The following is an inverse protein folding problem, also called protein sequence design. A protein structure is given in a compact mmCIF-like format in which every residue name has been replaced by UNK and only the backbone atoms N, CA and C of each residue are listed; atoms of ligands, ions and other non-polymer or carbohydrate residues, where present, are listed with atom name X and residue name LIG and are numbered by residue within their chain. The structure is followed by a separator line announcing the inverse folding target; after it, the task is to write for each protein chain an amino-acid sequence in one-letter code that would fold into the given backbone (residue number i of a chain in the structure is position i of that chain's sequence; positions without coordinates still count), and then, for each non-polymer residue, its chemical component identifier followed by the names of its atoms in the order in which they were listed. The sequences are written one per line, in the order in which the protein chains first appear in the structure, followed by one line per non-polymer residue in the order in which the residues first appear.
data_IF_217134799409
#
_entry.id   IF_217134799409
#
_cell.length_a   1.000
_cell.length_b   1.000
_cell.length_c   1.000
_cell.angle_alpha   90.00
_cell.angle_beta   90.00
_cell.angle_gamma   90.00
#
_symmetry.space_group_name_H-M   'P 1'
#
loop_
_entity.id
_entity.type
_entity.pdbx_description
1 polymer ?
#
# COMPACT_ATOMS: atom_id res chain seq x y z
N UNK A 1 -1.80 7.94 5.23
CA UNK A 1 -0.84 8.47 6.40
C UNK A 1 0.47 8.57 5.13
N UNK A 2 1.25 9.20 5.60
CA UNK A 2 2.47 9.76 5.03
C UNK A 2 3.64 9.03 5.90
N UNK A 3 5.00 8.52 5.04
CA UNK A 3 5.75 7.55 5.21
C UNK A 3 7.10 7.95 4.77
N UNK A 4 8.35 7.61 4.87
CA UNK A 4 9.77 7.75 4.02
C UNK A 4 10.13 6.25 4.23
N UNK A 5 10.94 5.99 2.83
CA UNK A 5 11.60 4.89 2.55
C UNK A 5 13.11 5.17 1.89
N UNK A 6 14.09 5.30 2.04
CA UNK A 6 15.33 5.30 1.31
C UNK A 6 15.51 7.25 1.15
N UNK A 7 14.88 7.74 2.08
CA UNK A 7 14.57 9.50 2.03
C UNK A 7 13.34 9.98 0.84
N UNK A 8 12.58 9.42 0.50
CA UNK A 8 11.52 9.39 -0.80
C UNK A 8 10.25 9.38 0.33
N UNK A 9 9.67 10.55 0.21
CA UNK A 9 8.07 10.71 0.98
C UNK A 9 7.60 9.73 0.31
N UNK A 10 6.51 9.01 0.94
CA UNK A 10 5.52 7.90 0.20
C UNK A 10 4.32 8.30 1.00
N UNK A 11 2.72 7.86 0.11
CA UNK A 11 1.71 8.44 0.65
C UNK A 11 0.94 7.03 0.77
N UNK A 12 0.74 6.48 1.88
CA UNK A 12 -0.65 5.54 1.84
C UNK A 12 -1.99 6.37 1.73
N UNK A 13 -3.22 5.95 0.79
CA UNK A 13 -4.21 6.53 1.19
C UNK A 13 -5.49 5.03 0.87
N UNK A 14 -6.26 5.50 1.77
CA UNK A 14 -7.42 4.26 1.65
C UNK A 14 -8.73 4.92 0.22
N UNK A 15 -8.91 4.12 -0.46
CA UNK A 15 -10.04 4.67 -1.57
C UNK A 15 -11.03 3.50 -1.71
N UNK A 16 -12.19 3.65 -2.26
CA UNK A 16 -13.12 2.25 -3.23
C UNK A 16 -12.30 1.42 -4.26
N UNK A 17 -12.89 0.43 -3.79
CA UNK A 17 -12.67 -0.69 -4.94
C UNK A 17 -12.63 -0.65 -6.41
N UNK A 18 -13.54 0.71 -6.56
CA UNK A 18 -14.09 1.43 -7.93
C UNK A 18 -12.77 1.85 -8.29
N UNK A 19 -12.46 2.59 -7.48
CA UNK A 19 -10.95 3.79 -7.96
C UNK A 19 -9.96 2.83 -8.18
N UNK A 20 -9.84 1.70 -7.26
CA UNK A 20 -8.63 0.99 -7.23
C UNK A 20 -8.97 0.36 -8.88
N UNK A 21 -10.04 -0.34 -9.31
CA UNK A 21 -10.50 -0.97 -10.46
C UNK A 21 -9.96 0.00 -11.99
N UNK A 22 -10.51 1.20 -11.95
CA UNK A 22 -10.15 2.11 -12.68
C UNK A 22 -8.64 2.92 -12.94
N UNK A 23 -7.94 2.70 -11.85
CA UNK A 23 -6.78 2.66 -11.70
C UNK A 23 -5.38 1.83 -12.66
N UNK A 24 -6.32 0.55 -12.23
CA UNK A 24 -5.60 -0.06 -12.87
C UNK A 24 -6.23 -0.58 -13.79
N UNK A 25 -7.28 -0.44 -14.26
CA UNK A 25 -7.33 -0.14 -15.78
C UNK A 25 -6.45 1.53 -16.66
N UNK A 26 -6.51 2.06 -16.41
CA UNK A 26 -5.63 3.23 -17.02
C UNK A 26 -4.43 3.24 -17.02
N UNK A 27 -3.76 2.24 -15.90
CA UNK A 27 -2.30 1.60 -16.34
C UNK A 27 -1.98 0.54 -17.08
N UNK A 28 -3.37 -0.36 -17.17
CA UNK A 28 -2.88 -0.94 -18.33
C UNK A 28 -3.14 -0.39 -19.93
N UNK A 29 -4.02 0.17 -20.11
CA UNK A 29 -4.42 0.67 -21.28
C UNK A 29 -3.06 1.20 -21.75
N UNK A 30 -2.12 2.27 -20.87
CA UNK A 30 -1.02 2.83 -21.27
C UNK A 30 -0.06 2.07 -21.03
N UNK A 31 0.02 0.84 -20.56
CA UNK A 31 0.91 -0.54 -20.78
C UNK A 31 0.87 -0.95 -22.07
N UNK A 32 1.46 -0.99 -23.20
CA UNK A 32 1.67 -1.90 -24.19
C UNK A 32 1.45 -3.81 -24.25
N UNK A 33 1.85 -4.16 -22.95
CA UNK A 33 1.57 -5.50 -22.42
C UNK A 33 0.16 -5.78 -21.99
N UNK A 34 -0.46 -6.45 -23.10
CA UNK A 34 -2.20 -6.92 -22.53
C UNK A 34 -2.34 -8.20 -21.50
N UNK A 35 -1.71 -7.83 -20.19
CA UNK A 35 -1.79 -8.78 -19.27
C UNK A 35 -3.26 -8.49 -18.77
N UNK A 36 -4.20 -9.14 -19.26
CA UNK A 36 -5.63 -9.34 -18.86
C UNK A 36 -5.28 -10.25 -17.34
N UNK A 37 -5.00 -9.64 -16.04
CA UNK A 37 -5.49 -10.21 -15.01
C UNK A 37 -7.38 -10.52 -15.13
N UNK A 38 -7.44 -11.44 -14.70
CA UNK A 38 -8.94 -12.36 -14.78
C UNK A 38 -9.54 -11.48 -13.08
N UNK A 39 -8.76 -11.01 -12.48
CA UNK A 39 -9.09 -11.10 -11.10
C UNK A 39 -10.73 -9.85 -10.86
N UNK A 40 -11.24 -10.38 -10.43
CA UNK A 40 -12.48 -9.32 -9.99
C UNK A 40 -12.70 -8.58 -8.92
N UNK A 41 -11.06 -8.60 -8.61
CA UNK A 41 -10.77 -7.72 -7.50
C UNK A 41 -9.75 -7.22 -7.09
N UNK A 42 -8.76 -6.35 -6.78
CA UNK A 42 -7.40 -5.31 -6.57
C UNK A 42 -8.18 -5.07 -4.65
N UNK A 43 -7.15 -5.54 -4.25
CA UNK A 43 -7.31 -5.03 -2.66
C UNK A 43 -5.84 -3.52 -2.61
N UNK A 44 -5.01 -3.60 -3.48
CA UNK A 44 -4.26 -2.45 -3.51
C UNK A 44 -3.57 -2.17 -4.47
N UNK A 45 -3.38 -1.12 -4.72
CA UNK A 45 -1.69 -0.54 -5.67
C UNK A 45 -0.96 0.10 -5.51
N UNK A 46 0.61 0.02 -5.68
CA UNK A 46 1.66 0.57 -5.88
C UNK A 46 1.67 1.72 -6.71
N UNK A 47 2.28 2.92 -6.74
CA UNK A 47 2.68 3.52 -7.87
C UNK A 47 3.99 4.32 -7.56
N UNK A 48 5.02 3.65 -8.19
CA UNK A 48 6.21 4.09 -7.92
C UNK A 48 6.49 5.85 -7.85
N UNK A 49 6.41 5.87 -9.33
CA UNK A 49 6.55 7.09 -10.28
C UNK A 49 5.80 8.19 -9.60
N UNK A 50 4.83 8.43 -8.76
CA UNK A 50 4.22 9.21 -7.97
C UNK A 50 4.19 8.76 -6.34
N UNK A 51 5.14 7.68 -5.53
CA UNK A 51 5.15 7.47 -4.50
C UNK A 51 3.85 7.84 -3.56
N UNK A 52 3.12 6.55 -4.17
CA UNK A 52 1.63 6.34 -3.52
C UNK A 52 1.53 5.03 -3.49
N UNK A 53 0.61 4.43 -2.56
CA UNK A 53 0.04 3.59 -2.09
C UNK A 53 -1.75 3.64 -1.87
N UNK A 54 -2.53 2.79 -2.71
CA UNK A 54 -3.77 2.88 -2.14
C UNK A 54 -4.27 1.65 -2.02
N UNK A 55 -4.93 1.33 -0.97
CA UNK A 55 -5.22 0.65 -0.16
C UNK A 55 -6.87 0.65 -0.27
N UNK A 56 -7.83 -0.42 -0.40
CA UNK A 56 -9.16 -0.81 -0.42
C UNK A 56 -9.75 -0.56 0.71
N UNK A 57 -10.52 0.42 0.86
CA UNK A 57 -10.69 1.00 2.14
C UNK A 57 -11.94 -0.24 3.17
N UNK A 58 -12.29 -0.75 2.46
CA UNK A 58 -13.54 -1.58 2.57
C UNK A 58 -12.74 -3.09 3.32
N UNK A 59 -11.84 -3.38 3.40
CA UNK A 59 -11.02 -4.28 3.66
C UNK A 59 -10.85 -4.60 5.29
N UNK A 60 -11.16 -5.85 5.06
CA UNK A 60 -11.02 -6.40 7.34
C UNK A 60 -9.56 -6.30 7.45
N UNK A 61 -9.73 -5.40 8.97
CA UNK A 61 -7.96 -5.22 9.67
C UNK A 61 -7.17 -6.24 8.88
N UNK A 62 -7.27 -7.38 9.34
CA UNK A 62 -5.98 -8.31 8.91
C UNK A 62 -5.57 -8.68 7.45
N UNK A 63 -6.85 -8.33 6.52
CA UNK A 63 -6.59 -8.24 5.30
C UNK A 63 -6.01 -7.10 4.51
N UNK A 64 -6.55 -6.19 5.17
CA UNK A 64 -5.71 -4.88 5.15
C UNK A 64 -4.33 -4.75 5.40
N UNK A 65 -4.23 -5.57 6.51
CA UNK A 65 -2.80 -5.42 7.05
C UNK A 65 -1.66 -6.85 5.86
N UNK A 66 -2.02 -7.72 5.66
CA UNK A 66 -1.73 -8.48 4.65
C UNK A 66 -1.54 -7.52 3.48
N UNK A 67 -2.37 -6.88 2.81
CA UNK A 67 -2.38 -6.09 1.79
C UNK A 67 -1.09 -5.06 1.75
N UNK A 68 -1.18 -4.38 2.83
CA UNK A 68 -0.27 -3.17 2.90
C UNK A 68 1.23 -4.04 3.18
N UNK A 69 1.47 -5.16 3.57
CA UNK A 69 2.85 -5.45 3.78
C UNK A 69 3.06 -5.56 1.95
N UNK A 70 2.19 -6.52 1.53
CA UNK A 70 2.51 -6.95 0.01
C UNK A 70 2.68 -5.29 -0.82
N UNK A 71 1.90 -4.04 -0.77
CA UNK A 71 2.29 -2.97 -1.34
C UNK A 71 3.47 -2.38 -1.00
N UNK A 72 3.95 -2.24 0.56
CA UNK A 72 5.49 -1.90 0.77
C UNK A 72 6.46 -2.93 0.83
N UNK A 73 6.42 -3.95 -0.01
CA UNK A 73 7.42 -4.90 -0.41
C UNK A 73 7.33 -4.19 -2.13
N UNK A 74 6.71 -3.45 -2.74
CA UNK A 74 6.92 -3.29 -4.18
C UNK A 74 7.38 -1.88 -4.13
N UNK A 75 7.10 -0.88 -2.84
CA UNK A 75 7.83 -0.10 -2.51
C UNK A 75 9.26 0.25 -1.99
N UNK A 76 9.74 -1.30 -1.60
CA UNK A 76 11.11 -1.28 -0.64
C UNK A 76 12.02 -1.89 -1.94
N UNK A 77 11.54 -2.56 -2.98
CA UNK A 77 12.30 -3.23 -4.54
C UNK A 77 12.15 -2.07 -5.05
N UNK A 78 11.62 -1.68 -5.00
CA UNK A 78 11.68 0.15 -5.87
C UNK A 78 12.98 0.92 -5.73
N UNK A 79 13.09 0.93 -4.40
CA UNK A 79 13.68 2.04 -3.65
C UNK A 79 15.02 1.50 -3.01
N UNK A 80 15.56 -0.27 -3.28
CA UNK A 80 16.75 -0.54 -3.10
C UNK A 80 17.16 -1.77 -3.96
N UNK A 81 16.34 -2.64 -4.68
CA UNK A 81 16.72 -3.34 -5.70
C UNK A 81 16.49 -3.29 -7.06
N UNK A 82 16.71 -1.75 -7.29
CA UNK A 82 16.37 -1.49 -8.81
C UNK A 82 17.88 -1.68 -9.72
N UNK A 83 17.47 -2.69 -10.46
CA UNK A 83 18.61 -2.88 -11.63
C UNK A 83 18.25 -4.28 -12.68
N UNK A 84 17.88 -4.42 -13.46
CA UNK A 84 17.36 -5.81 -14.15
C UNK A 84 16.05 -6.39 -14.40
N UNK A 85 15.88 -7.10 -15.15
CA UNK A 85 14.91 -8.26 -15.22
C UNK A 85 14.06 -8.75 -13.68
N UNK A 86 12.71 -9.20 -13.33
CA UNK A 86 12.45 -9.03 -12.21
C UNK A 86 12.25 -10.92 -12.13
N UNK A 87 13.20 -11.42 -12.27
CA UNK A 87 13.90 -12.70 -12.29
C UNK A 87 14.40 -12.54 -10.89
N UNK A 88 13.88 -13.70 -9.50
CA UNK A 88 14.55 -13.53 -8.53
C UNK A 88 14.74 -14.78 -8.11
N UNK A 89 15.95 -15.38 -7.60
CA UNK A 89 16.12 -16.93 -7.15
C UNK A 89 15.47 -17.12 -5.52
N UNK A 90 15.56 -18.28 -5.17
CA UNK A 90 15.20 -18.01 -3.79
C UNK A 90 15.68 -17.41 -2.73
N UNK A 91 16.97 -17.57 -3.09
CA UNK A 91 18.34 -16.59 -1.91
C UNK A 91 17.80 -14.59 -1.76
N UNK A 92 17.34 -14.36 -3.16
CA UNK A 92 17.17 -13.06 -3.73
C UNK A 92 15.91 -12.83 -2.98
N UNK A 93 15.01 -13.67 -2.76
CA UNK A 93 13.20 -13.39 -2.22
C UNK A 93 13.74 -13.74 -0.54
N UNK A 94 14.54 -14.35 -0.02
CA UNK A 94 15.13 -14.32 1.09
C UNK A 94 15.91 -13.37 1.92
N UNK A 95 16.62 -12.86 0.92
CA UNK A 95 17.31 -11.57 0.78
C UNK A 95 16.37 -10.32 1.36
N UNK A 96 15.21 -10.08 0.67
CA UNK A 96 14.58 -9.20 0.34
C UNK A 96 13.36 -9.47 1.41
N UNK A 97 13.52 -10.57 1.91
CA UNK A 97 12.20 -10.76 3.42
C UNK A 97 12.88 -10.19 4.35
N UNK A 98 14.55 -10.94 4.61
CA UNK A 98 15.33 -10.47 5.86
C UNK A 98 15.72 -9.02 5.91
N UNK A 99 16.32 -8.13 4.38
CA UNK A 99 16.13 -6.91 4.68
C UNK A 99 14.89 -6.03 5.08
N UNK A 100 14.08 -6.04 4.24
CA UNK A 100 12.75 -5.24 4.38
C UNK A 100 11.59 -5.60 5.61
N UNK A 101 11.57 -6.43 6.06
CA UNK A 101 10.91 -7.34 7.07
C UNK A 101 10.84 -6.16 8.05
N UNK A 102 12.01 -5.85 9.16
CA UNK A 102 11.62 -4.51 10.34
C UNK A 102 11.36 -3.60 9.73
N UNK A 103 11.77 -2.48 8.32
CA UNK A 103 11.12 -1.65 7.83
C UNK A 103 9.93 -1.58 7.48
N UNK A 104 9.24 -2.52 7.10
CA UNK A 104 7.99 -2.94 6.63
C UNK A 104 6.91 -2.60 7.84
N UNK A 105 7.33 -3.78 8.72
CA UNK A 105 6.73 -4.04 9.99
C UNK A 105 6.29 -2.50 10.94
N UNK A 106 7.28 -1.95 10.91
CA UNK A 106 7.40 -0.53 11.62
C UNK A 106 6.50 0.63 10.64
N UNK A 107 6.60 0.36 9.64
CA UNK A 107 5.56 1.33 8.72
C UNK A 107 3.63 0.72 9.02
N UNK A 108 4.03 -0.13 8.83
CA UNK A 108 2.22 -1.28 9.34
C UNK A 108 1.81 -0.59 10.64
N UNK A 109 2.95 -0.97 11.35
CA UNK A 109 2.30 -0.27 12.70
C UNK A 109 2.03 0.95 12.93
N UNK A 110 3.08 1.59 12.68
CA UNK A 110 2.88 3.74 11.95
C UNK A 110 1.34 3.67 11.70
N UNK A 111 0.54 2.71 10.61
CA UNK A 111 -0.24 2.99 9.56
C UNK A 111 -1.68 2.38 10.95
N UNK A 112 -1.41 1.48 11.30
CA UNK A 112 -2.44 1.25 12.41
C UNK A 112 -2.51 2.05 13.73
N UNK A 113 -1.59 2.40 13.85
CA UNK A 113 -1.96 3.83 15.13
C UNK A 113 -2.18 4.66 14.68
N UNK A 114 -2.41 5.07 13.17
CA UNK A 114 -2.55 6.33 12.51
C UNK A 114 -4.16 6.09 12.44
N UNK A 115 -4.54 4.77 11.81
CA UNK A 115 -5.99 4.46 11.77
C UNK A 115 -6.64 4.71 13.06
N UNK A 116 -6.33 4.47 14.23
CA UNK A 116 -6.90 4.08 15.06
C UNK A 116 -7.20 5.84 15.71
N UNK A 117 -5.90 6.52 15.98
CA UNK A 117 -6.12 8.20 16.08
C UNK A 117 -6.93 8.78 15.61
N UNK A 118 -6.99 8.39 13.89
CA UNK A 118 -8.03 9.00 12.98
C UNK A 118 -9.72 8.67 13.32
N UNK A 119 -9.66 7.64 13.96
CA UNK A 119 -11.18 7.02 14.65
C UNK A 119 -11.89 7.79 15.82
N UNK A 120 -10.22 7.68 16.69
CA UNK A 120 -10.78 8.29 17.82
C UNK A 120 -11.05 9.80 17.87
N UNK A 121 -10.38 10.60 16.68
CA UNK A 121 -10.81 11.92 16.83
C UNK A 121 -12.18 12.05 16.14
N UNK A 122 -12.92 10.94 15.07
CA UNK A 122 -14.47 11.65 14.29
C UNK A 122 -15.07 11.23 15.71
N UNK A 123 -14.66 9.92 16.54
CA UNK A 123 -15.68 9.72 17.39
C UNK A 123 -15.75 11.07 18.48
N UNK A 124 -14.61 12.14 19.12
CA UNK A 124 -14.80 12.95 20.16
C UNK A 124 -15.51 14.71 18.98
N UNK A 125 -15.26 14.56 17.83
CA UNK A 125 -16.46 15.64 17.01
C UNK A 125 -17.49 15.18 16.49
N UNK A 126 -18.28 13.51 17.07
CA UNK A 126 -19.51 13.61 17.00
C UNK A 126 -19.81 13.64 18.50
N UNK A 127 -19.50 13.68 19.30
CA UNK A 127 -20.21 13.41 20.61
C UNK A 127 -20.18 15.26 20.87
N UNK A 128 -18.92 16.12 20.28
CA UNK A 128 -19.49 17.41 20.75
C UNK A 128 -20.11 17.86 20.09
N UNK A 129 -20.71 17.60 18.81
CA UNK A 129 -22.10 17.96 17.95
C UNK A 129 -23.72 17.99 18.59
N UNK A 130 -23.78 16.30 19.08
CA UNK A 130 -24.39 15.78 19.95
C UNK A 130 -24.87 16.53 21.14
N UNK A 131 -23.82 17.22 21.60
CA UNK A 131 -24.04 17.63 23.32
C UNK A 131 -24.14 19.23 22.88
N UNK A 132 -24.14 20.24 21.70
CA UNK A 132 -24.46 21.11 21.63
C UNK A 132 -26.04 21.51 21.12
#
# INVERSE_FOLDING_TARGET
MKFKINNREWKITETSQESIKNMQNIRRANEEENLKSIDTRYYGITYCDIQKIYIDEDLPADRKKSTLIHELTHCYIDNYITHCEKQYTEEDVADIVANSYDIIHEIVEQYNSYELKKKFANIGETINIIST
#
